data_IF_533364930839
#
_entry.id   IF_533364930839
#
_cell.length_a   1.000
_cell.length_b   1.000
_cell.length_c   1.000
_cell.angle_alpha   90.00
_cell.angle_beta   90.00
_cell.angle_gamma   90.00
#
_symmetry.space_group_name_H-M   'P 1'
#
loop_
_entity.id
_entity.type
_entity.pdbx_description
1 polymer ?
#
# COMPACT_ATOMS: atom_id res chain seq x y z
N UNK A 1 32.68 48.61 26.70
CA UNK A 1 32.43 48.88 27.97
C UNK A 1 31.18 50.23 28.16
N UNK A 2 30.08 49.42 28.56
CA UNK A 2 28.60 50.41 28.86
C UNK A 2 28.36 49.82 29.95
N UNK A 3 28.16 50.87 30.93
CA UNK A 3 27.84 50.99 32.03
C UNK A 3 26.25 50.42 32.27
N UNK A 4 25.71 49.88 33.10
CA UNK A 4 24.66 50.32 33.64
C UNK A 4 24.10 51.14 34.29
N UNK A 5 22.42 51.64 33.80
CA UNK A 5 22.27 52.66 34.55
C UNK A 5 20.78 52.21 35.70
N UNK A 6 21.26 52.70 36.46
CA UNK A 6 20.56 52.34 37.98
C UNK A 6 19.06 53.16 38.05
N UNK A 7 17.84 52.67 37.61
CA UNK A 7 16.83 53.53 38.28
C UNK A 7 15.52 52.53 39.10
N UNK A 8 15.94 53.02 40.22
CA UNK A 8 15.52 52.54 41.58
C UNK A 8 13.99 53.11 41.17
N UNK A 9 12.81 52.43 41.41
CA UNK A 9 11.73 52.49 41.92
C UNK A 9 11.05 51.43 42.84
N UNK A 10 10.24 51.49 44.14
CA UNK A 10 10.10 50.70 45.20
C UNK A 10 8.64 49.37 44.89
N UNK A 11 8.92 48.88 45.38
CA UNK A 11 7.52 47.88 45.27
C UNK A 11 6.91 47.25 44.34
N UNK A 12 7.71 46.72 43.63
CA UNK A 12 6.81 45.20 43.10
C UNK A 12 7.44 43.86 43.07
N UNK A 13 7.02 42.74 43.25
CA UNK A 13 7.29 41.25 43.27
C UNK A 13 8.05 40.70 41.89
N UNK A 14 9.24 40.18 42.28
CA UNK A 14 9.88 39.78 41.15
C UNK A 14 9.51 38.35 40.51
N UNK A 15 8.35 38.38 39.97
CA UNK A 15 8.04 37.11 38.82
C UNK A 15 9.38 37.11 37.76
N UNK A 16 10.11 36.07 38.07
CA UNK A 16 10.82 35.74 36.90
C UNK A 16 10.21 34.42 35.67
N UNK A 17 9.94 35.82 34.86
CA UNK A 17 9.21 35.25 33.89
C UNK A 17 10.47 34.69 32.80
N UNK A 18 10.80 33.44 32.70
CA UNK A 18 11.52 32.93 32.03
C UNK A 18 10.71 32.80 30.59
N UNK A 19 11.23 33.52 30.08
CA UNK A 19 10.67 33.60 28.27
C UNK A 19 11.14 32.33 27.38
N UNK A 20 11.05 31.27 27.95
CA UNK A 20 10.85 29.97 27.16
C UNK A 20 10.12 30.25 25.60
N UNK A 21 10.89 30.70 24.77
CA UNK A 21 10.00 30.76 23.48
C UNK A 21 9.24 29.35 23.26
N UNK A 22 8.20 29.52 23.62
CA UNK A 22 7.33 28.59 23.03
C UNK A 22 7.14 28.90 21.51
N UNK A 23 7.65 28.03 20.52
CA UNK A 23 7.56 27.80 19.25
C UNK A 23 6.25 27.25 19.16
N UNK A 24 5.21 28.15 19.73
CA UNK A 24 3.79 27.34 18.94
C UNK A 24 3.72 26.48 17.80
N UNK A 25 4.24 25.46 17.46
CA UNK A 25 4.14 24.60 16.29
C UNK A 25 2.61 24.29 16.49
N UNK A 26 1.55 25.40 16.35
CA UNK A 26 0.65 25.15 15.35
C UNK A 26 0.92 24.74 13.93
N UNK A 27 1.91 23.96 13.66
CA UNK A 27 1.04 23.30 12.33
C UNK A 27 -0.49 22.56 12.61
N UNK A 28 -1.15 23.96 11.74
CA UNK A 28 -2.40 23.59 11.82
C UNK A 28 -2.46 22.09 10.36
N UNK A 29 -3.06 21.39 10.81
CA UNK A 29 -2.85 19.95 9.96
C UNK A 29 -4.64 20.68 9.17
N UNK A 30 -3.95 20.93 8.59
CA UNK A 30 -4.86 21.09 6.98
C UNK A 30 -4.76 20.15 6.34
N UNK A 31 -4.73 18.93 6.82
CA UNK A 31 -4.82 17.72 5.70
C UNK A 31 -6.04 16.98 6.28
N UNK A 32 -7.00 16.79 4.66
CA UNK A 32 -8.09 16.11 4.52
C UNK A 32 -7.99 15.02 5.48
N UNK A 33 -9.40 14.75 6.13
CA UNK A 33 -9.49 13.85 6.86
C UNK A 33 -9.50 12.34 6.30
N UNK A 34 -8.86 11.65 7.23
CA UNK A 34 -9.12 10.15 6.48
C UNK A 34 -10.42 10.16 6.28
N UNK A 35 -11.23 9.56 5.33
CA UNK A 35 -12.20 8.26 4.49
C UNK A 35 -12.45 7.32 4.92
N UNK A 36 -12.92 6.66 6.51
CA UNK A 36 -13.79 5.41 6.52
C UNK A 36 -14.28 5.18 6.64
N UNK A 37 -15.25 3.74 6.25
CA UNK A 37 -16.39 2.65 6.55
C UNK A 37 -15.93 1.39 7.67
N UNK A 38 -16.32 0.87 8.16
CA UNK A 38 -16.64 0.19 8.79
C UNK A 38 -17.95 -0.98 8.28
N UNK A 39 -17.62 -2.40 8.34
CA UNK A 39 -18.28 -3.32 7.51
C UNK A 39 -18.62 -4.78 8.94
N UNK A 40 -19.43 -5.20 9.60
CA UNK A 40 -19.37 -6.20 10.82
C UNK A 40 -20.81 -6.39 11.02
N UNK A 41 -21.08 -7.71 10.98
CA UNK A 41 -22.72 -7.99 11.20
C UNK A 41 -23.10 -7.85 12.74
N UNK A 42 -22.55 -7.59 13.32
CA UNK A 42 -22.43 -6.99 14.93
C UNK A 42 -22.74 -5.39 15.28
N UNK A 43 -24.23 -5.32 15.26
CA UNK A 43 -24.44 -3.75 15.27
C UNK A 43 -23.69 -3.41 16.79
N UNK A 44 -23.79 -4.19 17.89
CA UNK A 44 -22.49 -3.60 19.12
C UNK A 44 -21.05 -3.15 18.21
N UNK A 45 -20.30 -4.39 17.82
CA UNK A 45 -19.07 -3.85 17.45
C UNK A 45 -19.13 -2.54 16.05
N UNK A 46 -19.88 -2.39 15.58
CA UNK A 46 -19.96 -1.30 14.74
C UNK A 46 -20.19 0.23 15.83
N UNK A 47 -20.86 0.00 16.78
CA UNK A 47 -20.97 1.14 16.96
C UNK A 47 -19.62 1.28 18.39
N UNK A 48 -18.70 0.77 18.73
CA UNK A 48 -17.64 0.32 19.47
C UNK A 48 -16.61 1.62 18.17
N UNK A 49 -16.73 1.02 17.09
CA UNK A 49 -15.63 1.87 15.85
C UNK A 49 -16.08 3.06 16.01
N UNK A 50 -17.49 3.26 16.18
CA UNK A 50 -18.53 4.71 16.07
C UNK A 50 -17.78 5.75 17.15
N UNK A 51 -17.83 5.12 18.37
CA UNK A 51 -17.58 5.93 19.33
C UNK A 51 -15.88 5.95 19.51
N UNK A 52 -15.44 5.26 18.62
CA UNK A 52 -13.95 5.05 18.82
C UNK A 52 -13.63 6.25 17.73
N UNK A 53 -13.84 6.30 16.94
CA UNK A 53 -13.73 7.16 15.35
C UNK A 53 -14.02 8.31 15.91
N UNK A 54 -15.26 9.05 16.73
CA UNK A 54 -15.15 10.43 17.15
C UNK A 54 -14.24 10.97 17.96
N UNK A 55 -13.35 10.14 18.30
CA UNK A 55 -12.07 10.46 19.18
C UNK A 55 -10.72 10.32 18.57
N UNK A 56 -11.22 10.57 17.00
CA UNK A 56 -9.71 10.21 16.08
C UNK A 56 -10.04 11.19 15.37
N UNK A 57 -9.46 12.91 15.77
CA UNK A 57 -9.32 13.98 14.89
C UNK A 57 -8.96 13.94 13.58
N UNK A 58 -8.41 13.18 12.90
CA UNK A 58 -7.70 13.05 11.28
C UNK A 58 -8.71 11.47 10.50
N UNK A 59 -9.52 11.24 11.65
CA UNK A 59 -10.79 9.89 10.81
C UNK A 59 -11.82 10.24 11.12
N UNK A 60 -12.23 10.58 9.84
CA UNK A 60 -14.28 10.64 9.47
C UNK A 60 -14.68 9.33 9.04
N UNK A 61 -15.22 8.52 9.90
CA UNK A 61 -16.29 7.48 9.79
C UNK A 61 -17.24 8.01 9.02
N UNK A 62 -17.45 7.74 7.53
CA UNK A 62 -18.50 8.00 6.84
C UNK A 62 -20.22 7.48 6.50
N UNK A 63 -19.74 6.17 7.08
CA UNK A 63 -21.07 5.10 6.84
C UNK A 63 -20.36 3.28 7.89
N UNK A 64 -21.21 2.96 7.97
CA UNK A 64 -21.27 1.43 8.54
C UNK A 64 -22.06 0.99 8.11
N UNK A 65 -21.72 -0.65 7.81
CA UNK A 65 -22.55 -1.56 7.05
C UNK A 65 -22.67 -3.45 8.13
N UNK A 66 -23.92 -3.39 7.93
CA UNK A 66 -24.18 -4.70 8.51
C UNK A 66 -24.09 -5.86 7.39
N UNK A 67 -24.69 -5.71 6.01
CA UNK A 67 -23.99 -6.21 4.77
C UNK A 67 -23.06 -5.49 4.11
N UNK A 68 -22.03 -6.37 3.87
CA UNK A 68 -21.19 -6.61 2.81
C UNK A 68 -21.58 -6.32 1.74
N UNK A 69 -22.24 -6.79 1.03
CA UNK A 69 -23.29 -6.03 0.00
C UNK A 69 -23.72 -4.56 -0.81
N UNK A 70 -24.11 -4.11 0.54
CA UNK A 70 -24.55 -2.32 1.33
C UNK A 70 -23.58 -1.79 1.00
N UNK A 71 -22.09 -2.51 1.24
CA UNK A 71 -21.14 -2.01 1.47
C UNK A 71 -20.14 -1.79 0.39
N UNK A 72 -20.25 -2.75 -0.88
CA UNK A 72 -19.73 -2.80 -2.18
C UNK A 72 -20.31 -1.76 -2.95
N UNK A 73 -21.44 -1.61 -3.00
CA UNK A 73 -22.54 -1.06 -3.49
C UNK A 73 -22.05 0.93 -3.24
N UNK A 74 -21.90 1.35 -2.06
CA UNK A 74 -21.24 2.25 -1.18
C UNK A 74 -19.70 2.74 -2.11
N UNK A 75 -18.93 1.62 -2.59
CA UNK A 75 -17.23 1.83 -2.65
C UNK A 75 -17.47 2.42 -3.57
N UNK A 76 -18.57 1.59 -4.73
CA UNK A 76 -18.70 1.75 -5.87
C UNK A 76 -18.97 3.06 -6.22
N UNK A 77 -19.88 3.77 -5.46
CA UNK A 77 -20.34 5.44 -5.86
C UNK A 77 -19.12 6.61 -4.99
N UNK A 78 -18.48 5.79 -3.80
CA UNK A 78 -17.69 7.23 -3.09
C UNK A 78 -16.10 6.38 -2.70
N UNK A 79 -15.14 7.66 -2.97
CA UNK A 79 -13.53 6.89 -2.49
C UNK A 79 -13.72 6.50 -0.96
N UNK A 80 -13.13 5.91 -0.39
CA UNK A 80 -13.33 4.89 0.96
C UNK A 80 -11.34 5.06 0.84
N UNK A 81 -10.36 5.90 2.00
CA UNK A 81 -9.41 5.41 2.53
C UNK A 81 -9.21 4.11 3.03
N UNK A 82 -9.69 4.22 3.99
CA UNK A 82 -9.64 2.90 5.25
C UNK A 82 -10.70 1.86 5.31
N UNK A 83 -11.20 0.68 5.59
CA UNK A 83 -12.35 -0.22 5.97
C UNK A 83 -11.51 -0.72 6.97
N UNK A 84 -12.27 -0.72 8.07
CA UNK A 84 -12.83 -1.96 9.51
C UNK A 84 -13.41 -2.99 9.03
N UNK A 85 -13.19 -3.68 8.80
CA UNK A 85 -13.81 -5.02 8.32
C UNK A 85 -13.60 -6.19 8.99
N UNK A 86 -14.90 -6.59 9.45
CA UNK A 86 -15.07 -8.22 10.07
C UNK A 86 -14.84 -9.08 8.97
N UNK A 87 -14.15 -10.14 9.89
CA UNK A 87 -13.50 -11.37 8.96
C UNK A 87 -14.60 -11.82 8.62
N UNK A 88 -15.98 -12.53 10.01
CA UNK A 88 -16.31 -13.55 9.65
C UNK A 88 -17.68 -12.82 9.57
N UNK A 89 -18.49 -13.16 8.58
CA UNK A 89 -19.63 -12.57 8.29
C UNK A 89 -20.43 -13.47 7.59
N UNK A 90 -21.53 -13.24 7.34
CA UNK A 90 -22.56 -14.00 7.10
C UNK A 90 -22.65 -14.12 5.61
N UNK A 91 -22.98 -14.85 4.52
CA UNK A 91 -22.62 -14.56 3.02
C UNK A 91 -21.36 -14.64 2.56
N UNK A 92 -20.47 -14.05 2.75
CA UNK A 92 -19.13 -13.41 2.55
C UNK A 92 -18.49 -13.28 3.42
N UNK A 93 -17.10 -13.68 3.19
CA UNK A 93 -16.26 -13.57 4.36
C UNK A 93 -15.55 -11.86 4.14
N UNK A 94 -15.22 -11.04 5.34
CA UNK A 94 -13.81 -10.37 5.12
C UNK A 94 -13.11 -10.38 3.97
N UNK A 95 -12.52 -11.35 4.27
CA UNK A 95 -11.20 -12.10 3.10
C UNK A 95 -12.09 -11.71 1.53
N UNK A 96 -12.58 -12.51 1.20
CA UNK A 96 -13.71 -12.43 0.43
C UNK A 96 -14.11 -11.45 -0.05
N UNK A 97 -14.38 -10.66 0.40
CA UNK A 97 -15.23 -9.36 0.27
C UNK A 97 -14.38 -8.49 -0.13
N UNK A 98 -12.69 -8.16 0.41
CA UNK A 98 -11.57 -7.71 0.01
C UNK A 98 -11.05 -8.13 -1.82
N UNK A 99 -10.76 -9.55 -1.57
CA UNK A 99 -10.42 -10.18 -2.92
C UNK A 99 -11.20 -9.71 -4.03
N UNK A 100 -12.74 -9.27 -3.75
CA UNK A 100 -13.64 -8.97 -4.74
C UNK A 100 -13.53 -7.10 -5.17
N UNK A 101 -12.80 -6.62 -4.63
CA UNK A 101 -12.31 -5.36 -4.74
C UNK A 101 -10.98 -5.23 -5.93
N UNK A 102 -11.36 -4.75 -7.10
CA UNK A 102 -9.96 -4.21 -7.95
C UNK A 102 -8.84 -3.61 -7.04
N UNK A 103 -9.41 -2.12 -6.44
CA UNK A 103 -8.04 -1.61 -5.89
C UNK A 103 -8.82 -1.33 -4.20
N UNK A 104 -8.91 -2.52 -3.45
CA UNK A 104 -9.28 -2.28 -2.14
C UNK A 104 -8.17 -0.86 -1.26
N UNK A 105 -9.40 -0.18 -0.19
CA UNK A 105 -8.49 0.91 0.21
C UNK A 105 -7.86 0.40 1.09
N UNK A 106 -7.11 0.83 2.38
CA UNK A 106 -6.21 0.56 3.59
C UNK A 106 -7.50 -0.05 5.00
N UNK A 107 -7.10 -1.56 5.09
CA UNK A 107 -8.26 -2.43 5.79
C UNK A 107 -7.25 -2.23 6.97
N UNK A 108 -7.78 -2.66 8.09
CA UNK A 108 -7.85 -2.70 9.38
C UNK A 108 -8.79 -3.77 9.85
N UNK A 109 -8.20 -4.99 10.26
CA UNK A 109 -9.62 -5.88 10.16
C UNK A 109 -10.24 -6.09 11.67
N UNK A 110 -11.55 -6.00 11.91
CA UNK A 110 -11.73 -6.51 13.31
C UNK A 110 -12.17 -8.32 13.24
N UNK A 111 -12.19 -8.95 14.32
CA UNK A 111 -12.14 -10.12 14.68
C UNK A 111 -12.66 -10.72 16.12
N UNK A 112 -12.57 -11.09 16.58
CA UNK A 112 -12.87 -12.57 17.85
C UNK A 112 -11.83 -13.10 17.71
N UNK A 113 -11.48 -13.58 16.52
CA UNK A 113 -10.65 -15.08 16.42
C UNK A 113 -8.53 -14.86 16.29
N UNK A 114 -8.27 -14.78 17.03
CA UNK A 114 -6.72 -14.78 17.53
C UNK A 114 -6.08 -15.48 16.15
N UNK A 115 -6.49 -16.69 15.32
CA UNK A 115 -5.62 -17.37 14.17
C UNK A 115 -5.82 -16.66 13.27
N UNK A 116 -6.86 -16.56 12.82
CA UNK A 116 -6.96 -15.31 11.69
C UNK A 116 -6.19 -14.28 11.25
N UNK A 117 -5.18 -13.81 12.19
CA UNK A 117 -3.93 -13.17 12.51
C UNK A 117 -2.84 -13.43 11.46
N UNK A 118 -3.13 -14.80 11.54
CA UNK A 118 -1.83 -15.87 10.79
C UNK A 118 -2.27 -15.67 9.31
N UNK A 119 -3.30 -16.26 9.04
CA UNK A 119 -3.76 -16.30 7.47
C UNK A 119 -4.04 -14.89 7.25
N UNK A 120 -4.24 -14.21 7.01
CA UNK A 120 -4.29 -12.61 6.92
C UNK A 120 -2.85 -11.97 6.48
N UNK A 121 -1.97 -12.64 6.77
CA UNK A 121 -0.53 -12.38 6.10
C UNK A 121 -0.50 -11.90 4.49
N UNK A 122 -1.58 -12.86 3.74
CA UNK A 122 -1.74 -13.19 2.40
C UNK A 122 -2.29 -11.70 1.56
N UNK A 123 -2.60 -10.63 2.64
CA UNK A 123 -3.33 -9.25 2.72
C UNK A 123 -2.84 -8.11 3.51
N UNK A 124 -2.49 -7.66 2.30
CA UNK A 124 -1.71 -6.12 2.54
C UNK A 124 -2.56 -5.19 3.73
N UNK A 125 -3.03 -5.89 4.85
CA UNK A 125 -3.55 -4.84 5.93
C UNK A 125 -2.78 -4.09 6.76
N UNK A 126 -3.30 -3.12 7.39
CA UNK A 126 -2.71 -2.32 8.13
C UNK A 126 -2.58 -2.88 9.29
N UNK A 127 -3.20 -3.12 9.69
CA UNK A 127 -3.55 -3.85 11.04
C UNK A 127 -4.66 -4.60 11.24
N UNK A 128 -4.59 -5.24 12.70
CA UNK A 128 -5.57 -6.39 13.34
C UNK A 128 -6.01 -5.95 14.59
N UNK A 129 -7.54 -5.93 14.56
CA UNK A 129 -8.00 -5.55 16.18
C UNK A 129 -8.97 -6.75 16.98
N UNK A 130 -8.43 -7.01 17.34
CA UNK A 130 -8.89 -8.47 18.50
C UNK A 130 -10.06 -8.10 18.84
N UNK A 131 -11.55 -8.48 18.66
CA UNK A 131 -12.70 -7.91 19.86
C UNK A 131 -12.15 -8.84 21.26
N UNK A 132 -12.69 -8.26 22.16
CA UNK A 132 -12.90 -6.62 22.34
C UNK A 132 -11.74 -6.00 22.01
N UNK A 133 -11.56 -5.10 21.90
CA UNK A 133 -10.65 -4.22 21.69
C UNK A 133 -10.55 -2.84 22.47
N UNK A 134 -9.39 -2.25 22.98
CA UNK A 134 -9.32 -0.75 23.86
C UNK A 134 -9.03 0.10 22.76
N UNK A 135 -9.68 1.08 22.91
CA UNK A 135 -9.19 2.79 22.35
C UNK A 135 -8.10 3.00 22.00
N UNK A 136 -6.86 2.85 23.25
CA UNK A 136 -5.54 2.94 23.20
C UNK A 136 -5.06 2.05 21.80
N UNK A 137 -5.61 0.81 21.78
CA UNK A 137 -5.20 0.03 20.45
C UNK A 137 -5.72 0.15 19.07
N UNK A 138 -6.85 0.77 19.23
CA UNK A 138 -8.03 1.19 17.98
C UNK A 138 -7.38 2.79 17.44
N UNK A 139 -6.40 3.43 18.52
CA UNK A 139 -6.01 4.48 17.93
C UNK A 139 -4.33 3.94 17.16
N UNK A 140 -4.13 3.48 18.11
CA UNK A 140 -2.80 3.05 17.30
C UNK A 140 -3.27 1.76 16.12
N UNK A 141 -4.01 1.49 15.59
CA UNK A 141 -4.26 1.12 14.20
C UNK A 141 -4.61 2.47 12.99
N UNK A 142 -5.26 3.04 13.44
CA UNK A 142 -5.83 4.11 13.05
C UNK A 142 -4.25 5.42 12.44
N UNK A 143 -3.52 5.23 13.48
CA UNK A 143 -2.18 6.57 13.61
C UNK A 143 -1.13 5.28 12.17
N UNK A 144 -1.17 3.94 11.83
CA UNK A 144 -0.51 2.98 11.57
C UNK A 144 -1.46 3.85 10.22
N UNK A 145 -2.60 3.54 9.59
CA UNK A 145 -3.22 3.47 8.44
C UNK A 145 -2.77 4.95 8.03
N UNK A 146 -2.89 5.83 8.64
CA UNK A 146 -2.77 7.59 8.30
C UNK A 146 -1.52 7.65 8.23
N UNK A 147 -0.11 6.77 8.42
CA UNK A 147 1.18 7.11 8.19
C UNK A 147 1.31 6.67 6.43
N UNK A 148 0.25 5.25 6.56
CA UNK A 148 0.54 4.22 5.57
C UNK A 148 -0.23 5.37 4.04
N UNK A 149 -1.50 6.06 4.64
CA UNK A 149 -2.21 7.06 3.98
C UNK A 149 -1.28 8.17 3.39
N UNK A 150 -0.62 8.56 3.90
CA UNK A 150 0.56 9.74 3.92
C UNK A 150 1.42 9.67 2.89
N UNK A 151 2.22 8.34 3.35
CA UNK A 151 3.29 7.71 2.30
C UNK A 151 3.10 7.64 0.49
N UNK A 152 1.66 6.97 0.92
CA UNK A 152 0.86 6.52 -0.59
C UNK A 152 0.55 7.80 -1.38
N UNK A 153 0.37 8.94 -0.50
CA UNK A 153 -0.03 10.29 -0.97
C UNK A 153 1.46 11.30 -1.67
N UNK A 154 2.34 11.17 -0.92
CA UNK A 154 3.59 11.58 -1.09
C UNK A 154 4.57 11.13 -2.38
N UNK A 155 4.40 9.96 -2.02
CA UNK A 155 4.45 8.93 -3.38
C UNK A 155 3.86 9.66 -4.66
N UNK A 156 2.51 9.51 -4.58
CA UNK A 156 1.79 9.86 -5.73
C UNK A 156 1.97 11.63 -5.95
N UNK A 157 1.86 12.09 -5.23
CA UNK A 157 2.29 13.50 -5.43
C UNK A 157 3.60 13.76 -6.00
N UNK A 158 5.22 13.36 -5.76
CA UNK A 158 6.32 12.95 -6.25
C UNK A 158 6.13 12.15 -7.75
N UNK A 159 5.63 11.53 -7.90
CA UNK A 159 5.03 10.83 -9.08
C UNK A 159 4.48 11.95 -10.43
N UNK A 160 3.71 13.30 -9.74
CA UNK A 160 2.93 14.20 -10.44
C UNK A 160 3.39 15.33 -10.82
N UNK A 161 4.62 15.79 -9.77
CA UNK A 161 5.33 16.81 -9.20
C UNK A 161 6.39 16.71 -10.18
N UNK A 162 6.66 15.20 -10.49
CA UNK A 162 7.89 15.38 -11.91
C UNK A 162 7.50 15.46 -13.17
N UNK A 163 8.06 16.46 -13.58
CA UNK A 163 8.10 16.77 -15.04
C UNK A 163 7.79 15.59 -15.49
N UNK A 164 7.14 15.09 -16.54
CA UNK A 164 7.39 13.93 -17.16
C UNK A 164 8.24 13.51 -18.17
N UNK A 165 9.62 13.72 -17.84
CA UNK A 165 10.70 13.16 -18.23
C UNK A 165 10.82 12.08 -17.40
N UNK A 166 10.14 10.64 -18.18
CA UNK A 166 9.95 9.24 -17.73
C UNK A 166 11.50 8.65 -17.96
N UNK A 167 12.43 9.13 -16.93
CA UNK A 167 13.81 8.35 -16.41
C UNK A 167 13.28 7.22 -16.12
N UNK A 168 13.12 6.06 -17.27
CA UNK A 168 12.58 4.71 -16.92
C UNK A 168 13.31 3.87 -15.56
N UNK A 169 12.40 3.60 -14.95
CA UNK A 169 12.37 2.83 -13.84
C UNK A 169 13.64 2.33 -13.55
N UNK A 170 14.80 2.67 -13.24
CA UNK A 170 15.30 1.75 -13.76
C UNK A 170 15.95 0.43 -12.84
N UNK A 171 15.32 0.23 -11.75
CA UNK A 171 14.98 -1.31 -11.13
C UNK A 171 13.62 -1.12 -10.22
N UNK A 172 13.61 -2.67 -9.74
CA UNK A 172 12.01 -2.94 -9.11
C UNK A 172 13.22 -3.50 -7.62
N UNK A 173 11.81 -3.62 -6.75
CA UNK A 173 12.11 -4.57 -5.53
C UNK A 173 11.20 -6.20 -5.79
N UNK A 174 12.03 -7.19 -5.69
CA UNK A 174 11.46 -8.18 -5.79
C UNK A 174 11.69 -9.20 -4.61
N UNK A 175 10.99 -9.55 -3.89
CA UNK A 175 10.52 -10.42 -2.88
C UNK A 175 11.20 -11.84 -2.85
N UNK A 176 12.35 -12.71 -2.88
CA UNK A 176 13.16 -13.85 -2.57
C UNK A 176 13.25 -14.20 -0.91
N UNK A 177 12.08 -14.86 -0.89
CA UNK A 177 11.92 -15.50 0.90
C UNK A 177 11.56 -14.11 1.85
N UNK A 178 12.58 -13.71 2.35
CA UNK A 178 12.22 -12.93 3.65
C UNK A 178 13.19 -11.52 3.12
N UNK A 179 14.25 -11.67 2.09
CA UNK A 179 14.95 -10.26 1.74
C UNK A 179 13.94 -9.57 0.67
N UNK A 180 14.33 -8.42 0.56
CA UNK A 180 13.89 -7.49 -0.91
C UNK A 180 15.52 -7.67 -1.37
N UNK A 181 15.11 -7.74 -2.74
CA UNK A 181 16.21 -7.66 -3.65
C UNK A 181 16.13 -6.63 -4.44
N UNK A 182 17.02 -5.39 -4.51
CA UNK A 182 16.46 -4.65 -5.73
C UNK A 182 17.03 -5.43 -7.17
N UNK A 183 16.38 -5.34 -8.35
CA UNK A 183 16.80 -5.50 -9.63
C UNK A 183 16.72 -4.58 -10.68
N UNK A 184 17.65 -4.78 -11.44
CA UNK A 184 18.01 -3.40 -12.43
C UNK A 184 16.91 -4.14 -13.43
N UNK A 185 16.11 -2.65 -14.22
CA UNK A 185 15.43 -3.63 -15.38
C UNK A 185 16.05 -4.06 -16.59
N UNK A 186 17.46 -2.98 -16.90
CA UNK A 186 18.29 -3.73 -17.78
C UNK A 186 19.14 -4.30 -17.55
N UNK A 187 19.03 -5.48 -16.23
CA UNK A 187 19.48 -6.91 -16.12
C UNK A 187 18.44 -8.40 -16.57
N UNK A 188 17.50 -7.85 -16.64
CA UNK A 188 16.32 -8.88 -16.66
C UNK A 188 16.33 -9.07 -18.17
N UNK A 189 16.48 -10.47 -18.27
CA UNK A 189 16.24 -10.91 -19.81
C UNK A 189 14.67 -11.64 -20.12
N UNK A 190 14.25 -12.10 -19.10
CA UNK A 190 13.38 -12.68 -19.29
C UNK A 190 12.59 -13.09 -17.92
N UNK A 191 11.52 -13.29 -17.76
CA UNK A 191 10.67 -14.08 -16.21
C UNK A 191 10.48 -15.21 -16.79
N UNK A 192 10.20 -15.64 -15.98
CA UNK A 192 9.82 -17.70 -16.27
C UNK A 192 9.00 -17.99 -14.72
N UNK A 193 7.65 -18.63 -15.75
CA UNK A 193 7.08 -19.08 -14.25
C UNK A 193 7.57 -20.74 -13.77
N UNK A 194 7.90 -21.09 -12.66
CA UNK A 194 8.31 -22.23 -11.92
C UNK A 194 7.19 -22.65 -10.98
N UNK A 195 6.11 -23.13 -11.05
CA UNK A 195 5.30 -23.88 -9.77
C UNK A 195 4.75 -22.37 -9.79
N UNK A 196 5.06 -22.15 -8.26
CA UNK A 196 4.30 -20.64 -7.34
C UNK A 196 4.75 -19.76 -7.14
N UNK A 197 6.17 -19.92 -7.86
CA UNK A 197 7.13 -18.92 -8.34
C UNK A 197 7.24 -18.43 -9.75
N UNK A 198 7.72 -17.00 -9.89
CA UNK A 198 8.01 -16.20 -10.83
C UNK A 198 9.75 -16.02 -10.71
N UNK A 199 10.12 -16.58 -11.59
CA UNK A 199 12.30 -16.44 -11.65
C UNK A 199 12.28 -15.20 -12.55
N UNK A 200 12.74 -14.22 -11.77
CA UNK A 200 13.54 -13.17 -12.56
C UNK A 200 14.86 -13.35 -12.95
N UNK A 201 15.10 -14.07 -14.02
CA UNK A 201 16.31 -14.30 -14.88
C UNK A 201 17.16 -12.89 -15.67
N UNK A 202 18.36 -12.40 -14.68
CA UNK A 202 19.28 -11.67 -15.04
C UNK A 202 20.42 -11.80 -15.89
N UNK A 203 20.83 -10.60 -16.26
CA UNK A 203 22.51 -10.87 -16.59
C UNK A 203 23.67 -11.95 -15.58
N UNK A 204 23.01 -11.89 -14.39
CA UNK A 204 23.94 -12.26 -13.58
C UNK A 204 23.57 -13.04 -12.79
N UNK A 205 22.69 -13.61 -12.17
CA UNK A 205 21.62 -14.46 -11.60
C UNK A 205 20.06 -14.52 -11.46
N UNK A 206 19.86 -15.80 -11.24
CA UNK A 206 18.40 -15.89 -10.79
C UNK A 206 17.57 -15.62 -9.40
N UNK A 207 16.64 -15.00 -9.62
CA UNK A 207 15.67 -14.51 -8.14
C UNK A 207 14.58 -15.01 -8.34
N UNK A 208 14.04 -15.97 -7.42
CA UNK A 208 12.51 -16.63 -7.29
C UNK A 208 11.84 -16.03 -6.54
N UNK A 209 10.93 -15.71 -6.79
CA UNK A 209 9.80 -14.65 -5.85
C UNK A 209 8.40 -15.41 -5.72
N UNK A 210 7.90 -15.48 -4.87
CA UNK A 210 6.52 -16.17 -4.75
C UNK A 210 5.59 -15.35 -5.28
N UNK A 211 4.98 -15.42 -6.42
CA UNK A 211 4.18 -14.28 -6.93
C UNK A 211 3.71 -15.01 -8.21
N UNK A 212 2.38 -14.37 -8.72
CA UNK A 212 1.77 -14.87 -10.23
C UNK A 212 2.37 -14.29 -11.37
N UNK A 213 2.68 -14.67 -12.43
CA UNK A 213 2.71 -14.19 -13.57
C UNK A 213 2.03 -12.59 -13.87
N UNK A 214 0.93 -12.85 -13.58
CA UNK A 214 0.14 -11.35 -13.47
C UNK A 214 0.70 -10.34 -12.61
N UNK A 215 0.88 -10.74 -11.46
CA UNK A 215 1.18 -9.58 -10.69
C UNK A 215 2.82 -9.53 -11.17
N UNK A 216 3.92 -10.20 -11.47
CA UNK A 216 4.81 -9.69 -12.03
C UNK A 216 4.45 -8.98 -13.66
N UNK A 217 4.32 -8.91 -13.91
CA UNK A 217 3.28 -8.31 -15.39
C UNK A 217 3.50 -6.80 -15.20
N UNK A 218 2.58 -6.53 -13.70
CA UNK A 218 2.08 -5.28 -13.47
C UNK A 218 3.04 -4.30 -12.74
N UNK A 219 4.35 -5.19 -12.20
CA UNK A 219 5.52 -4.67 -11.68
C UNK A 219 6.83 -4.05 -12.75
N UNK A 220 6.28 -4.42 -14.41
CA UNK A 220 7.11 -3.99 -15.38
C UNK A 220 6.64 -3.11 -16.38
N UNK A 221 7.18 -2.15 -16.49
CA UNK A 221 6.78 -1.46 -17.88
C UNK A 221 6.65 -2.06 -18.92
N UNK A 222 5.22 -2.13 -19.19
CA UNK A 222 5.05 -2.51 -20.92
C UNK A 222 5.56 -1.79 -21.71
N UNK A 223 6.16 -1.12 -21.89
CA UNK A 223 7.08 -0.25 -22.80
C UNK A 223 7.99 -1.08 -23.10
N UNK A 224 8.93 -1.40 -22.02
CA UNK A 224 10.20 -2.25 -22.16
C UNK A 224 10.18 -4.19 -21.95
N UNK A 225 8.84 -4.82 -21.44
CA UNK A 225 8.71 -5.90 -21.38
C UNK A 225 7.24 -6.11 -21.96
N UNK A 226 7.47 -7.61 -22.54
CA UNK A 226 5.83 -8.54 -22.87
C UNK A 226 5.88 -9.46 -23.10
N UNK A 227 5.01 -10.04 -22.43
CA UNK A 227 4.31 -11.20 -22.00
C UNK A 227 4.07 -12.16 -23.17
N UNK A 228 4.59 -13.18 -23.91
CA UNK A 228 4.72 -13.81 -24.25
C UNK A 228 4.05 -15.05 -24.68
N UNK A 229 4.26 -16.13 -23.51
CA UNK A 229 3.66 -17.11 -23.44
C UNK A 229 3.09 -17.08 -21.43
N UNK A 230 2.35 -17.88 -21.30
CA UNK A 230 1.31 -18.23 -19.80
C UNK A 230 2.87 -18.24 -18.64
N UNK A 231 3.55 -18.79 -19.03
CA UNK A 231 5.02 -19.00 -18.31
C UNK A 231 6.26 -18.16 -18.84
N UNK A 232 6.27 -17.01 -19.51
CA UNK A 232 7.26 -16.08 -20.20
C UNK A 232 7.14 -15.01 -20.62
N UNK A 233 7.91 -13.90 -19.45
CA UNK A 233 7.64 -12.54 -19.85
C UNK A 233 9.07 -11.83 -20.53
N UNK A 234 9.15 -11.44 -21.63
CA UNK A 234 10.79 -11.14 -21.99
C UNK A 234 10.59 -9.67 -21.66
N UNK A 235 12.41 -9.00 -21.87
CA UNK A 235 12.52 -8.06 -22.19
C UNK A 235 12.64 -7.79 -23.79
N UNK A 236 12.10 -6.17 -24.35
CA UNK A 236 12.23 -6.60 -25.94
C UNK A 236 13.84 -5.88 -26.30
N UNK A 237 14.31 -5.44 -25.21
CA UNK A 237 15.38 -4.58 -25.67
C UNK A 237 16.56 -6.00 -25.64
N UNK A 238 15.99 -7.17 -25.21
CA UNK A 238 17.37 -8.31 -25.07
C UNK A 238 16.30 -9.35 -25.88
N UNK A 239 15.63 -9.36 -26.75
CA UNK A 239 15.24 -10.09 -27.93
C UNK A 239 16.16 -9.88 -29.24
N UNK A 240 16.73 -10.96 -29.44
CA UNK A 240 18.19 -11.10 -30.70
C UNK A 240 17.21 -11.35 -31.86
N UNK A 241 16.20 -12.50 -31.63
CA UNK A 241 15.45 -12.74 -33.14
C UNK A 241 13.87 -13.33 -32.36
N UNK A 242 12.70 -13.51 -33.41
CA UNK A 242 11.88 -14.12 -33.14
C UNK A 242 11.12 -14.86 -34.12
N UNK A 243 10.56 -15.80 -34.14
CA UNK A 243 9.08 -16.14 -35.28
C UNK A 243 8.21 -15.73 -34.71
N UNK A 244 7.27 -17.13 -35.34
CA UNK A 244 5.66 -17.25 -35.23
C UNK A 244 5.62 -18.25 -33.84
N UNK A 245 6.28 -19.09 -33.52
CA UNK A 245 6.75 -19.55 -32.48
C UNK A 245 7.72 -19.83 -31.33
N UNK A 246 8.83 -19.27 -31.45
CA UNK A 246 9.74 -18.49 -30.24
C UNK A 246 10.54 -17.69 -30.55
N UNK A 247 11.06 -17.14 -29.19
CA UNK A 247 11.84 -15.99 -29.21
C UNK A 247 13.24 -16.22 -29.05
N UNK A 248 14.11 -15.53 -29.18
CA UNK A 248 15.70 -15.98 -28.27
C UNK A 248 16.06 -14.57 -27.71
N UNK A 249 15.91 -15.05 -26.82
CA UNK A 249 17.24 -14.19 -25.65
C UNK A 249 18.22 -14.74 -25.10
N UNK A 250 19.71 -14.27 -24.81
CA UNK A 250 20.68 -14.77 -24.67
C UNK A 250 20.87 -16.07 -24.73
N UNK A 251 20.67 -16.03 -25.97
CA UNK A 251 20.97 -17.89 -26.35
C UNK A 251 20.22 -18.70 -26.11
N UNK A 252 18.91 -18.09 -25.31
CA UNK A 252 17.89 -19.42 -25.17
C UNK A 252 15.93 -19.16 -25.83
N UNK A 253 15.86 -20.33 -26.37
CA UNK A 253 14.53 -20.19 -26.72
C UNK A 253 13.99 -20.33 -26.48
N UNK A 254 12.70 -19.91 -26.28
CA UNK A 254 11.52 -19.49 -25.38
C UNK A 254 10.23 -19.72 -26.40
N UNK A 255 8.84 -20.45 -26.27
CA UNK A 255 7.74 -20.24 -26.31
C UNK A 255 6.63 -19.11 -26.63
N UNK A 256 6.43 -19.01 -28.00
CA UNK A 256 5.78 -18.26 -27.67
C UNK A 256 3.88 -18.90 -27.25
N UNK A 257 3.33 -18.56 -27.21
CA UNK A 257 1.99 -19.10 -27.06
C UNK A 257 0.93 -18.82 -28.14
N UNK A 258 0.15 -19.17 -28.58
CA UNK A 258 -1.34 -19.04 -29.39
C UNK A 258 -1.59 -18.01 -29.34
N UNK A 259 -2.12 -17.58 -27.98
CA UNK A 259 -2.93 -16.49 -27.90
C UNK A 259 -2.19 -14.95 -27.38
N UNK A 260 -0.90 -15.10 -27.57
CA UNK A 260 -0.12 -13.85 -27.28
C UNK A 260 0.65 -13.08 -28.97
N UNK A 261 0.29 -11.86 -28.63
CA UNK A 261 0.70 -11.17 -29.92
C UNK A 261 2.00 -10.90 -30.03
N UNK A 262 2.84 -11.32 -30.73
CA UNK A 262 4.11 -11.05 -31.28
C UNK A 262 4.40 -9.50 -31.87
N UNK A 263 3.56 -9.18 -32.72
CA UNK A 263 3.40 -7.22 -32.67
C UNK A 263 4.12 -6.08 -31.72
N UNK A 264 3.83 -6.98 -30.53
CA UNK A 264 4.53 -6.05 -29.14
C UNK A 264 6.02 -6.43 -29.26
N UNK A 265 6.60 -6.80 -30.07
CA UNK A 265 8.19 -7.03 -29.97
C UNK A 265 8.95 -6.56 -30.96
N UNK A 266 8.06 -5.63 -31.70
CA UNK A 266 8.94 -5.35 -33.08
C UNK A 266 8.66 -3.70 -32.57
#
# INVERSE_FOLDING_TARGET
>A
VVRPIFLEHPRKKLIFAWNVGVVSNQQHFNSKPMIAIAIDDEPKALDIVRVFAQKVPFLELKATFQDAFEALDFLQKQSVDLIFLDIKMPDISGLEFLRALPNPPLVIFTTAYAEHAVQSYDFDAVDYLLKPFALSRFLKACNRAHETLKMRELASEEAKARPVIVAPTESIFVKNGYEQVRVMLDDILYLEAGGNYVVFVTKTQKIASRMTMSEAEGLLPVEQFVRIHRSYIVAKSKVERFDRYEVSVAGQLLPIGANYNTAKLA
#
